data_IF_466618139245
#
_entry.id   IF_466618139245
#
_cell.length_a   1.000
_cell.length_b   1.000
_cell.length_c   1.000
_cell.angle_alpha   90.00
_cell.angle_beta   90.00
_cell.angle_gamma   90.00
#
_symmetry.space_group_name_H-M   'P 1'
#
loop_
_entity.id
_entity.type
_entity.pdbx_description
1 polymer ?
#
# COMPACT_ATOMS: atom_id res chain seq x y z
N UNK A 1 -27.05 49.87 -4.71
CA UNK A 1 -27.81 49.27 -4.06
C UNK A 1 -27.67 47.82 -5.60
N UNK A 2 -27.55 46.66 -4.75
CA UNK A 2 -27.41 45.50 -5.71
C UNK A 2 -25.75 45.51 -5.83
N UNK A 3 -24.81 43.88 -5.89
CA UNK A 3 -25.19 42.62 -5.32
C UNK A 3 -24.13 42.11 -5.26
N UNK A 4 -23.44 42.09 -4.31
CA UNK A 4 -21.95 41.12 -4.06
C UNK A 4 -22.39 39.54 -3.95
N UNK A 5 -22.48 38.89 -5.48
CA UNK A 5 -22.25 37.73 -5.40
C UNK A 5 -21.31 36.69 -4.92
N UNK A 6 -21.71 35.99 -3.98
CA UNK A 6 -20.63 34.98 -3.18
C UNK A 6 -20.24 33.64 -4.05
N UNK A 7 -18.74 33.88 -4.61
CA UNK A 7 -18.06 32.45 -5.05
C UNK A 7 -16.87 32.13 -4.04
N UNK A 8 -17.58 31.23 -2.43
CA UNK A 8 -16.89 30.70 -1.78
C UNK A 8 -17.39 29.29 -1.25
N UNK A 9 -18.70 28.78 -1.92
CA UNK A 9 -19.42 27.70 -1.16
C UNK A 9 -19.60 26.83 -1.94
N UNK A 10 -18.61 26.52 -2.97
CA UNK A 10 -18.18 25.15 -3.66
C UNK A 10 -17.72 24.08 -2.64
N UNK A 11 -16.66 23.87 -1.97
CA UNK A 11 -15.92 23.13 -1.55
C UNK A 11 -17.08 22.26 -0.26
N UNK A 12 -17.82 23.78 0.60
CA UNK A 12 -18.32 23.04 1.33
C UNK A 12 -19.62 22.10 1.34
N UNK A 13 -20.17 22.58 -0.13
CA UNK A 13 -21.61 21.89 -0.96
C UNK A 13 -20.80 20.26 -1.14
N UNK A 14 -19.74 20.12 -1.93
CA UNK A 14 -19.30 18.93 -2.24
C UNK A 14 -18.84 18.05 -0.87
N UNK A 15 -18.55 18.60 0.04
CA UNK A 15 -17.50 17.84 1.53
C UNK A 15 -19.29 17.48 2.10
N UNK A 16 -19.93 18.38 2.61
CA UNK A 16 -21.72 17.70 2.90
C UNK A 16 -22.56 16.49 1.64
N UNK A 17 -22.54 16.82 0.67
CA UNK A 17 -22.64 15.84 -0.58
C UNK A 17 -21.74 14.51 0.01
N UNK A 18 -20.46 14.40 0.38
CA UNK A 18 -19.81 12.76 0.47
C UNK A 18 -20.09 12.81 2.04
N UNK A 19 -20.97 13.24 2.76
CA UNK A 19 -20.97 13.09 4.42
C UNK A 19 -22.22 12.91 4.14
N UNK A 20 -23.15 13.12 3.75
CA UNK A 20 -24.45 13.05 3.53
C UNK A 20 -24.45 11.15 2.78
N UNK A 21 -23.59 11.22 1.59
CA UNK A 21 -23.58 9.60 1.10
C UNK A 21 -22.98 8.80 2.02
N UNK A 22 -22.15 8.64 2.91
CA UNK A 22 -21.86 8.37 3.96
C UNK A 22 -22.52 7.27 4.65
N UNK A 23 -23.96 8.70 5.63
CA UNK A 23 -24.19 7.63 6.57
C UNK A 23 -25.35 7.10 6.17
N UNK A 24 -25.81 7.47 4.82
CA UNK A 24 -26.78 6.37 3.83
C UNK A 24 -26.24 5.18 3.60
N UNK A 25 -24.98 5.18 3.24
CA UNK A 25 -24.33 3.89 3.21
C UNK A 25 -24.13 3.15 4.30
N UNK A 26 -23.94 3.88 5.25
CA UNK A 26 -23.87 2.79 6.66
C UNK A 26 -25.18 2.53 7.32
N UNK A 27 -26.25 3.24 6.87
CA UNK A 27 -27.57 2.71 7.01
C UNK A 27 -28.23 1.42 6.09
N UNK A 28 -27.36 1.75 4.88
CA UNK A 28 -27.95 0.50 4.02
C UNK A 28 -27.12 -1.00 4.54
N UNK A 29 -25.79 -0.32 4.96
CA UNK A 29 -25.37 -1.51 5.45
C UNK A 29 -25.71 -1.98 6.63
N UNK A 30 -26.22 -1.63 7.48
CA UNK A 30 -26.78 -2.06 8.80
C UNK A 30 -28.06 -2.88 8.20
N UNK A 31 -28.80 -1.96 7.02
CA UNK A 31 -30.16 -2.95 6.99
C UNK A 31 -29.85 -4.04 6.02
N UNK A 32 -28.58 -4.33 5.74
CA UNK A 32 -28.30 -5.56 4.49
C UNK A 32 -27.81 -6.59 5.90
N UNK A 33 -27.09 -6.26 6.57
CA UNK A 33 -26.33 -7.01 7.79
C UNK A 33 -27.88 -7.31 8.80
N UNK A 34 -28.48 -6.71 8.84
CA UNK A 34 -30.22 -6.61 9.47
C UNK A 34 -30.68 -8.03 9.00
N UNK A 35 -31.16 -7.62 7.77
CA UNK A 35 -31.49 -8.67 6.71
C UNK A 35 -30.93 -10.52 6.23
N UNK A 36 -29.38 -10.40 6.52
CA UNK A 36 -28.41 -11.20 6.06
C UNK A 36 -28.62 -12.28 7.18
N UNK A 37 -28.83 -11.56 9.09
CA UNK A 37 -28.74 -12.37 9.82
C UNK A 37 -30.11 -12.76 10.16
N UNK A 38 -31.21 -12.24 9.72
CA UNK A 38 -32.62 -12.88 9.32
C UNK A 38 -32.66 -14.08 8.78
N UNK A 39 -32.23 -13.93 7.53
CA UNK A 39 -31.87 -15.15 6.25
C UNK A 39 -31.64 -15.98 7.04
N UNK A 40 -30.22 -15.89 8.14
CA UNK A 40 -29.27 -16.87 8.49
C UNK A 40 -30.31 -17.69 9.51
N UNK A 41 -30.76 -17.13 10.27
CA UNK A 41 -31.33 -17.63 11.33
C UNK A 41 -33.01 -18.67 10.69
N UNK A 42 -33.50 -17.82 9.94
CA UNK A 42 -34.19 -18.83 9.04
C UNK A 42 -34.01 -19.79 8.21
N UNK A 43 -33.00 -20.32 7.41
CA UNK A 43 -32.57 -21.25 6.93
C UNK A 43 -32.08 -21.98 8.00
N UNK A 44 -31.01 -21.80 9.41
CA UNK A 44 -30.77 -22.59 10.47
C UNK A 44 -32.10 -23.44 10.73
N UNK A 45 -33.16 -22.21 11.13
CA UNK A 45 -34.75 -23.15 12.21
C UNK A 45 -35.15 -23.58 10.98
N UNK A 46 -35.53 -23.27 10.03
CA UNK A 46 -36.47 -23.95 8.98
C UNK A 46 -36.12 -26.03 8.95
N UNK A 47 -37.18 -26.48 8.95
CA UNK A 47 -36.93 -27.86 9.00
C UNK A 47 -37.68 -28.44 7.83
N UNK A 48 -36.92 -28.73 6.85
CA UNK A 48 -37.15 -29.28 5.40
C UNK A 48 -38.15 -30.78 5.73
N UNK A 49 -38.29 -31.46 6.68
CA UNK A 49 -39.26 -32.19 6.71
C UNK A 49 -40.55 -31.80 7.14
N UNK A 50 -40.76 -30.79 7.16
CA UNK A 50 -42.77 -30.46 7.55
C UNK A 50 -42.64 -29.34 6.42
N UNK A 51 -43.74 -28.97 6.44
CA UNK A 51 -44.74 -28.01 5.44
C UNK A 51 -44.36 -26.70 6.04
N UNK A 52 -44.21 -25.45 5.05
CA UNK A 52 -44.11 -24.18 5.44
C UNK A 52 -45.24 -23.70 6.52
N UNK A 53 -46.74 -23.59 6.54
CA UNK A 53 -47.48 -23.37 6.69
C UNK A 53 -47.71 -24.28 8.29
N UNK A 54 -47.14 -25.34 8.35
CA UNK A 54 -47.14 -25.90 9.85
C UNK A 54 -46.07 -25.54 10.75
N UNK A 55 -45.28 -25.20 10.55
CA UNK A 55 -43.76 -25.24 11.18
C UNK A 55 -44.10 -23.39 11.84
N UNK A 56 -43.73 -23.80 13.13
CA UNK A 56 -43.38 -22.85 14.15
C UNK A 56 -42.20 -22.25 14.43
N UNK A 57 -41.88 -21.08 14.50
CA UNK A 57 -40.15 -20.77 14.39
C UNK A 57 -40.01 -19.17 15.27
N UNK A 58 -39.05 -18.71 15.36
CA UNK A 58 -39.06 -17.86 16.19
C UNK A 58 -39.00 -16.32 14.85
N UNK A 59 -38.87 -16.41 13.92
CA UNK A 59 -38.38 -15.90 12.32
C UNK A 59 -39.96 -15.68 11.89
N UNK A 60 -40.79 -16.31 12.55
CA UNK A 60 -42.29 -16.03 12.06
C UNK A 60 -42.72 -16.41 10.48
N UNK A 61 -43.88 -16.03 9.68
CA UNK A 61 -43.92 -16.91 8.62
C UNK A 61 -43.23 -16.60 7.58
N UNK A 62 -42.93 -14.96 7.42
CA UNK A 62 -41.68 -14.67 6.59
C UNK A 62 -40.68 -15.41 6.65
N UNK A 63 -40.24 -15.31 7.80
CA UNK A 63 -38.87 -16.39 7.61
C UNK A 63 -39.05 -17.87 7.55
N UNK A 64 -40.18 -18.29 7.44
CA UNK A 64 -40.14 -19.75 7.45
C UNK A 64 -40.63 -19.98 5.59
N UNK A 65 -40.86 -18.84 5.38
CA UNK A 65 -41.03 -18.84 3.62
C UNK A 65 -40.12 -18.68 2.91
N UNK A 66 -39.04 -18.03 3.69
CA UNK A 66 -38.10 -17.40 3.25
C UNK A 66 -36.85 -18.56 2.99
N UNK A 67 -36.61 -19.69 4.32
CA UNK A 67 -36.10 -20.52 4.85
C UNK A 67 -36.57 -21.96 3.74
N UNK A 68 -37.47 -21.78 3.13
CA UNK A 68 -38.38 -23.11 2.50
C UNK A 68 -37.84 -22.64 0.90
N UNK A 69 -38.18 -21.02 0.74
CA UNK A 69 -37.82 -20.93 -0.88
C UNK A 69 -36.20 -21.37 -1.30
N UNK A 70 -35.19 -20.64 -0.10
CA UNK A 70 -34.07 -20.66 -0.25
C UNK A 70 -33.63 -22.25 -0.22
N UNK A 71 -33.88 -23.08 0.42
CA UNK A 71 -33.18 -24.20 0.51
C UNK A 71 -34.19 -25.26 -0.48
N UNK A 72 -35.03 -24.75 -0.99
CA UNK A 72 -35.65 -25.70 -2.13
C UNK A 72 -34.86 -25.51 -3.23
N UNK A 73 -34.91 -23.97 -3.38
CA UNK A 73 -34.26 -23.08 -4.76
C UNK A 73 -32.26 -24.16 -4.51
N UNK A 74 -32.06 -24.04 -3.66
CA UNK A 74 -30.14 -23.71 -3.50
C UNK A 74 -29.64 -25.23 -2.54
N UNK A 75 -30.60 -25.33 -2.25
CA UNK A 75 -30.31 -26.69 -0.66
C UNK A 75 -29.19 -26.13 0.47
N UNK A 76 -28.23 -27.14 1.40
CA UNK A 76 -27.51 -26.32 2.37
C UNK A 76 -26.38 -25.00 1.47
N UNK A 77 -26.13 -24.98 0.13
CA UNK A 77 -25.68 -23.70 -0.22
C UNK A 77 -26.26 -22.81 -0.36
N UNK A 78 -27.70 -22.82 0.14
CA UNK A 78 -28.47 -21.38 0.70
C UNK A 78 -27.65 -20.58 2.08
N UNK A 79 -27.10 -20.94 2.44
CA UNK A 79 -26.34 -20.64 3.72
C UNK A 79 -25.00 -19.38 3.29
N UNK A 80 -24.73 -20.01 1.92
CA UNK A 80 -23.36 -19.03 1.81
C UNK A 80 -24.10 -17.70 1.46
N UNK A 81 -25.55 -17.16 0.88
CA UNK A 81 -25.71 -16.42 0.33
C UNK A 81 -25.81 -15.14 1.17
N UNK A 82 -26.38 -15.41 2.74
CA UNK A 82 -26.64 -14.45 3.93
C UNK A 82 -25.06 -14.45 4.40
N UNK A 83 -23.98 -15.22 4.46
CA UNK A 83 -23.02 -14.51 4.32
C UNK A 83 -22.58 -14.27 3.69
N UNK A 84 -22.48 -14.10 2.28
CA UNK A 84 -22.00 -13.55 1.16
C UNK A 84 -22.83 -11.93 1.48
N UNK A 85 -23.72 -11.64 1.87
CA UNK A 85 -24.67 -10.66 1.71
C UNK A 85 -23.83 -9.51 3.58
N UNK A 86 -23.82 -10.25 4.19
CA UNK A 86 -22.89 -10.04 5.24
C UNK A 86 -21.48 -9.32 5.11
N UNK A 87 -20.96 -10.14 3.92
CA UNK A 87 -19.26 -9.89 4.33
C UNK A 87 -19.56 -8.38 2.97
N UNK A 88 -20.44 -8.07 1.84
CA UNK A 88 -20.78 -7.60 1.35
C UNK A 88 -21.34 -5.97 2.01
N UNK A 89 -22.05 -6.34 3.16
CA UNK A 89 -23.01 -5.63 4.31
C UNK A 89 -21.45 -4.45 5.44
N UNK A 90 -20.40 -5.77 5.71
CA UNK A 90 -19.38 -5.65 6.46
C UNK A 90 -18.16 -4.37 6.02
N UNK A 91 -18.08 -5.07 4.46
CA UNK A 91 -17.46 -3.96 3.47
C UNK A 91 -17.73 -2.48 3.32
N UNK A 92 -18.65 -2.09 3.57
CA UNK A 92 -19.08 -1.01 3.04
C UNK A 92 -18.69 0.17 4.24
N UNK A 93 -18.54 -0.40 5.28
CA UNK A 93 -17.95 0.05 6.44
C UNK A 93 -16.62 0.55 6.38
N UNK A 94 -15.75 -0.14 5.81
CA UNK A 94 -14.24 -0.47 5.94
C UNK A 94 -13.45 0.11 4.45
N UNK A 95 -14.18 -0.44 3.29
CA UNK A 95 -13.96 -0.28 1.89
C UNK A 95 -15.16 -1.03 1.31
N UNK A 96 -15.74 0.03 0.44
CA UNK A 96 -16.91 -0.36 -0.11
C UNK A 96 -16.33 -1.57 -1.33
N UNK A 97 -16.52 -2.87 -1.64
CA UNK A 97 -16.23 -3.43 -2.34
C UNK A 97 -16.96 -3.47 -3.61
N UNK A 98 -18.03 -3.01 -3.59
CA UNK A 98 -19.33 -3.36 -4.66
C UNK A 98 -18.92 -1.93 -5.81
N UNK A 99 -19.01 -0.71 -4.65
CA UNK A 99 -18.80 0.83 -5.10
C UNK A 99 -17.27 0.92 -5.59
N UNK A 100 -16.28 0.26 -5.25
CA UNK A 100 -15.26 0.40 -6.12
C UNK A 100 -14.81 -0.47 -7.00
N UNK A 101 -15.29 -1.96 -7.06
CA UNK A 101 -14.81 -2.65 -8.38
C UNK A 101 -16.00 -3.27 -9.05
N UNK A 102 -16.78 -2.35 -9.41
CA UNK A 102 -18.29 -2.68 -10.29
C UNK A 102 -18.88 -4.40 -10.15
N UNK A 103 -19.35 -4.86 -11.04
CA UNK A 103 -20.14 -5.81 -11.55
C UNK A 103 -19.30 -7.30 -11.33
N UNK A 104 -18.25 -7.64 -11.60
CA UNK A 104 -17.48 -8.67 -11.61
C UNK A 104 -17.63 -9.75 -10.19
N UNK A 105 -17.22 -9.05 -8.79
CA UNK A 105 -17.27 -9.80 -7.70
C UNK A 105 -19.11 -10.37 -7.69
N UNK A 106 -20.08 -9.90 -7.95
CA UNK A 106 -21.04 -10.28 -8.15
C UNK A 106 -21.66 -11.72 -9.15
N UNK A 107 -20.87 -11.84 -9.83
CA UNK A 107 -20.76 -12.33 -11.29
C UNK A 107 -19.68 -14.11 -10.09
N UNK A 108 -18.67 -13.41 -9.21
CA UNK A 108 -18.24 -14.36 -9.23
C UNK A 108 -19.02 -15.24 -7.77
N UNK A 109 -20.01 -14.26 -6.77
CA UNK A 109 -20.64 -14.92 -5.86
C UNK A 109 -21.29 -16.24 -6.63
N UNK A 110 -22.37 -15.65 -7.86
CA UNK A 110 -22.90 -16.34 -8.54
C UNK A 110 -22.70 -17.58 -9.36
N UNK A 111 -20.83 -17.44 -9.36
CA UNK A 111 -20.33 -19.18 -10.11
C UNK A 111 -19.98 -19.68 -8.79
N UNK A 112 -19.19 -19.10 -7.64
CA UNK A 112 -19.77 -19.84 -6.27
C UNK A 112 -20.72 -20.78 -5.98
N UNK A 113 -21.53 -20.05 -5.94
CA UNK A 113 -22.96 -20.48 -5.49
C UNK A 113 -23.77 -21.20 -6.54
N UNK A 114 -23.27 -21.15 -7.57
CA UNK A 114 -23.68 -22.23 -8.82
C UNK A 114 -22.59 -23.79 -7.94
N UNK A 115 -21.45 -23.42 -8.54
CA UNK A 115 -20.43 -24.67 -8.07
C UNK A 115 -20.78 -25.47 -6.67
N UNK A 116 -21.55 -24.25 -5.63
CA UNK A 116 -21.64 -25.30 -4.46
C UNK A 116 -22.81 -25.94 -4.54
N UNK A 117 -24.16 -25.47 -5.00
CA UNK A 117 -25.44 -25.99 -5.14
C UNK A 117 -25.16 -27.84 -6.44
N UNK A 118 -24.30 -27.67 -7.17
CA UNK A 118 -23.80 -28.57 -7.59
C UNK A 118 -23.23 -29.97 -7.05
N UNK A 119 -21.72 -28.97 -6.46
CA UNK A 119 -20.97 -30.14 -5.82
C UNK A 119 -21.63 -30.56 -4.82
N UNK A 120 -22.78 -29.59 -3.90
CA UNK A 120 -23.73 -30.56 -2.95
C UNK A 120 -24.88 -31.25 -3.43
N UNK A 121 -25.16 -31.27 -4.83
CA UNK A 121 -26.16 -31.66 -5.59
C UNK A 121 -25.24 -33.40 -6.16
N UNK A 122 -23.87 -33.31 -6.37
CA UNK A 122 -23.35 -34.20 -6.73
C UNK A 122 -22.79 -35.17 -5.55
N UNK A 123 -22.80 -35.09 -4.40
CA UNK A 123 -22.24 -35.30 -3.06
C UNK A 123 -23.47 -36.15 -2.59
N UNK A 124 -24.43 -35.61 -2.70
CA UNK A 124 -25.84 -36.83 -2.19
C UNK A 124 -26.02 -37.73 -3.00
N UNK A 125 -26.13 -37.26 -4.55
CA UNK A 125 -25.94 -38.98 -4.97
C UNK A 125 -25.26 -39.92 -4.71
N UNK A 126 -23.87 -39.36 -4.54
CA UNK A 126 -22.47 -40.14 -3.80
C UNK A 126 -23.36 -40.99 -2.98
N UNK A 127 -23.78 -40.13 -2.01
CA UNK A 127 -23.63 -40.70 -0.65
C UNK A 127 -25.14 -41.50 -0.50
N UNK A 128 -25.32 -41.36 -1.47
CA UNK A 128 -26.93 -42.16 -1.53
C UNK A 128 -28.31 -41.94 -0.94
N UNK A 129 -28.01 -40.76 -0.14
CA UNK A 129 -28.90 -40.02 0.75
C UNK A 129 -30.13 -40.02 0.23
N UNK A 130 -31.87 -40.80 0.73
CA UNK A 130 -32.54 -40.44 0.15
C UNK A 130 -33.08 -38.85 0.49
N UNK A 131 -32.70 -38.09 -0.64
CA UNK A 131 -33.34 -36.95 -0.49
C UNK A 131 -34.64 -36.65 -1.61
N UNK A 132 -35.96 -35.69 -1.25
CA UNK A 132 -36.56 -35.66 -2.69
C UNK A 132 -35.86 -35.28 -3.73
N UNK A 133 -36.27 -35.35 -5.11
CA UNK A 133 -35.59 -34.58 -6.51
C UNK A 133 -34.74 -33.67 -6.29
N UNK A 134 -34.71 -32.64 -5.50
CA UNK A 134 -33.66 -31.34 -5.45
C UNK A 134 -32.76 -31.91 -4.61
N UNK A 135 -32.73 -32.53 -3.37
CA UNK A 135 -31.01 -32.80 -2.80
C UNK A 135 -30.36 -32.15 -2.12
N UNK A 136 -29.36 -32.11 -1.61
CA UNK A 136 -28.73 -31.35 -0.86
C UNK A 136 -28.07 -30.09 -1.14
N UNK A 137 -28.38 -29.85 -2.57
CA UNK A 137 -27.90 -29.19 -3.86
C UNK A 137 -29.14 -28.26 -4.37
N UNK A 138 -30.04 -28.63 -3.79
CA UNK A 138 -31.51 -27.74 -4.24
C UNK A 138 -31.79 -28.13 -5.85
N UNK A 139 -33.15 -27.34 -6.45
CA UNK A 139 -33.57 -27.73 -7.79
C UNK A 139 -32.64 -27.29 -8.75
N UNK A 140 -31.75 -25.62 -8.09
CA UNK A 140 -30.69 -25.64 -9.08
C UNK A 140 -29.28 -26.37 -9.41
N UNK A 141 -28.99 -26.67 -8.23
CA UNK A 141 -27.78 -28.20 -8.34
C UNK A 141 -28.48 -29.29 -8.72
N UNK A 142 -29.84 -29.75 -8.61
CA UNK A 142 -29.69 -30.59 -9.39
C UNK A 142 -29.80 -29.88 -11.08
N UNK A 143 -30.79 -29.54 -11.76
CA UNK A 143 -30.55 -28.88 -13.00
C UNK A 143 -29.23 -28.34 -13.44
N UNK A 144 -27.97 -27.90 -12.57
CA UNK A 144 -26.90 -27.74 -13.18
C UNK A 144 -26.08 -29.04 -13.83
N UNK A 145 -26.52 -29.79 -12.50
CA UNK A 145 -25.62 -31.09 -12.96
C UNK A 145 -26.00 -32.21 -13.86
N UNK A 146 -27.80 -31.93 -13.97
CA UNK A 146 -28.22 -32.72 -15.38
C UNK A 146 -27.61 -32.42 -16.76
N UNK A 147 -27.33 -30.83 -16.66
CA UNK A 147 -26.91 -30.57 -17.98
C UNK A 147 -25.60 -30.30 -17.75
N UNK A 148 -24.89 -30.81 -16.55
CA UNK A 148 -23.67 -30.83 -16.91
C UNK A 148 -22.95 -32.05 -17.17
N UNK A 149 -23.93 -33.68 -16.70
CA UNK A 149 -23.59 -34.92 -16.73
C UNK A 149 -24.05 -35.14 -18.33
N UNK A 150 -24.96 -34.53 -18.63
CA UNK A 150 -25.52 -34.82 -20.17
C UNK A 150 -24.66 -34.43 -21.20
N UNK A 151 -23.72 -33.55 -20.72
CA UNK A 151 -22.46 -32.84 -21.82
C UNK A 151 -21.29 -32.80 -21.88
N UNK A 152 -20.90 -33.02 -20.64
CA UNK A 152 -19.28 -33.84 -20.26
C UNK A 152 -19.25 -34.84 -19.21
N UNK A 153 -20.40 -36.07 -19.24
CA UNK A 153 -20.60 -37.10 -18.25
C UNK A 153 -19.97 -36.26 -17.05
N UNK A 154 -19.81 -37.48 -16.17
CA UNK A 154 -19.58 -37.63 -14.46
C UNK A 154 -18.63 -37.05 -14.12
N UNK A 155 -17.32 -37.72 -14.82
CA UNK A 155 -16.02 -36.81 -14.62
C UNK A 155 -15.74 -35.71 -14.82
N UNK A 156 -16.48 -34.80 -15.91
CA UNK A 156 -16.40 -33.54 -16.43
C UNK A 156 -17.12 -32.79 -15.46
N UNK A 157 -18.58 -32.97 -15.35
CA UNK A 157 -19.09 -32.19 -13.68
C UNK A 157 -18.70 -32.03 -13.10
N UNK A 158 -17.89 -32.79 -11.78
CA UNK A 158 -16.84 -33.00 -11.32
C UNK A 158 -15.77 -31.68 -11.29
N UNK A 159 -15.22 -32.03 -12.34
CA UNK A 159 -14.00 -30.76 -12.89
C UNK A 159 -14.52 -29.39 -12.96
N UNK A 160 -15.57 -29.21 -13.88
CA UNK A 160 -16.58 -27.85 -14.13
C UNK A 160 -16.79 -27.65 -12.71
N UNK A 161 -17.53 -28.32 -11.44
CA UNK A 161 -18.02 -27.69 -10.20
C UNK A 161 -16.63 -27.17 -10.01
N UNK A 162 -15.58 -28.08 -9.29
CA UNK A 162 -14.49 -27.61 -8.65
C UNK A 162 -13.62 -26.52 -9.20
N UNK A 163 -13.47 -26.18 -10.46
CA UNK A 163 -12.90 -25.13 -11.12
C UNK A 163 -13.81 -24.24 -11.05
N UNK A 164 -15.10 -24.26 -10.77
CA UNK A 164 -15.76 -22.72 -10.80
C UNK A 164 -15.82 -22.03 -9.23
N UNK A 165 -15.39 -23.07 -8.51
CA UNK A 165 -14.91 -21.94 -7.21
C UNK A 165 -13.84 -21.22 -6.81
N UNK A 166 -12.49 -21.59 -7.34
CA UNK A 166 -11.20 -20.58 -7.59
C UNK A 166 -11.89 -19.66 -8.46
N UNK A 167 -12.23 -19.96 -9.62
CA UNK A 167 -12.66 -18.73 -10.79
C UNK A 167 -13.62 -17.85 -9.98
N UNK A 168 -14.64 -18.08 -9.03
CA UNK A 168 -15.57 -17.33 -8.35
C UNK A 168 -14.76 -16.32 -7.63
N UNK A 169 -13.78 -16.99 -6.75
CA UNK A 169 -12.82 -16.45 -5.91
C UNK A 169 -11.97 -15.12 -6.63
N UNK A 170 -11.20 -15.52 -7.81
CA UNK A 170 -10.65 -14.40 -9.09
C UNK A 170 -11.37 -13.72 -8.91
N UNK A 171 -12.91 -14.09 -9.57
CA UNK A 171 -14.10 -12.65 -9.44
C UNK A 171 -14.23 -11.89 -8.79
N UNK A 172 -14.21 -12.70 -7.16
CA UNK A 172 -14.96 -11.86 -5.99
C UNK A 172 -13.07 -11.07 -5.40
N UNK A 173 -12.26 -11.19 -5.75
CA UNK A 173 -11.30 -10.90 -4.94
C UNK A 173 -10.13 -9.84 -6.02
N UNK A 174 -10.67 -10.27 -7.29
CA UNK A 174 -9.80 -9.07 -8.56
C UNK A 174 -8.30 -9.22 -8.35
N UNK A 175 -7.62 -10.32 -7.70
CA UNK A 175 -6.12 -10.32 -7.24
C UNK A 175 -5.76 -11.70 -8.19
N UNK A 176 -4.86 -10.91 -8.82
CA UNK A 176 -4.30 -11.96 -9.85
C UNK A 176 -3.67 -13.26 -8.92
N UNK A 177 -4.41 -14.63 -8.98
CA UNK A 177 -3.07 -15.54 -8.64
C UNK A 177 -1.46 -15.79 -8.11
N UNK A 178 -1.58 -15.10 -9.56
CA UNK A 178 0.31 -14.72 -9.20
C UNK A 178 1.07 -13.74 -8.40
N UNK A 179 0.12 -13.11 -8.29
CA UNK A 179 0.36 -12.10 -6.65
C UNK A 179 0.22 -12.56 -5.42
N UNK A 180 -1.02 -13.42 -5.04
CA UNK A 180 -1.38 -14.00 -3.83
C UNK A 180 -0.08 -15.65 -4.12
N UNK A 181 0.04 -15.51 -4.96
CA UNK A 181 1.71 -17.29 -4.54
C UNK A 181 2.55 -16.27 -4.32
N UNK A 182 2.98 -15.19 -4.70
CA UNK A 182 4.27 -14.15 -4.43
C UNK A 182 4.08 -13.44 -3.24
N UNK A 183 3.10 -13.41 -2.59
CA UNK A 183 2.42 -13.23 -1.30
C UNK A 183 2.55 -14.31 -0.37
N UNK A 184 2.75 -15.87 -0.50
CA UNK A 184 2.36 -16.81 0.29
C UNK A 184 4.35 -17.20 0.27
N UNK A 185 5.04 -17.42 -1.19
CA UNK A 185 5.62 -17.78 -1.27
C UNK A 185 7.21 -16.84 -0.40
N UNK A 186 6.53 -15.16 -0.04
CA UNK A 186 7.63 -14.58 0.87
C UNK A 186 7.24 -14.81 2.46
N UNK A 187 6.26 -15.16 2.62
CA UNK A 187 5.60 -15.60 3.79
C UNK A 187 6.38 -17.45 3.81
N UNK A 188 5.86 -18.12 3.07
CA UNK A 188 6.21 -19.71 3.53
C UNK A 188 7.99 -19.74 3.69
N UNK A 189 8.66 -18.94 2.71
CA UNK A 189 10.35 -18.32 3.00
C UNK A 189 10.75 -17.92 4.59
N UNK A 190 9.62 -16.73 5.08
CA UNK A 190 9.86 -16.22 6.56
C UNK A 190 9.21 -17.53 7.42
N UNK A 191 8.64 -18.06 7.13
CA UNK A 191 8.25 -19.43 7.80
C UNK A 191 9.40 -20.28 8.06
N UNK A 192 9.99 -20.90 6.90
CA UNK A 192 11.13 -21.68 6.38
C UNK A 192 12.27 -21.23 7.63
N UNK A 193 12.27 -20.07 7.01
CA UNK A 193 13.47 -19.16 8.07
C UNK A 193 12.65 -19.33 9.82
N UNK A 194 11.68 -18.93 10.22
CA UNK A 194 11.56 -19.38 11.51
C UNK A 194 11.32 -20.99 12.08
N UNK A 195 11.22 -21.49 11.50
CA UNK A 195 11.76 -23.08 12.45
C UNK A 195 12.95 -23.20 13.02
N UNK A 196 12.80 -23.29 14.67
CA UNK A 196 14.08 -23.74 15.16
C UNK A 196 13.83 -24.99 14.49
N UNK A 197 15.52 -25.25 14.12
CA UNK A 197 16.18 -26.82 14.51
C UNK A 197 15.88 -27.40 15.72
N UNK A 198 15.61 -28.27 15.49
CA UNK A 198 15.58 -29.13 17.06
C UNK A 198 16.56 -29.91 16.71
N UNK A 199 17.39 -29.67 17.30
CA UNK A 199 18.65 -30.68 17.99
C UNK A 199 19.14 -31.56 16.88
N UNK A 200 20.85 -31.63 16.65
CA UNK A 200 21.23 -33.27 16.88
C UNK A 200 22.33 -32.44 17.62
N UNK A 201 22.26 -33.20 18.76
CA UNK A 201 23.18 -33.62 19.52
C UNK A 201 24.58 -34.59 18.82
N UNK A 202 25.53 -34.02 18.39
CA UNK A 202 27.00 -34.86 17.93
C UNK A 202 27.72 -34.28 18.70
N UNK A 203 28.35 -35.17 19.94
CA UNK A 203 29.08 -34.73 20.77
C UNK A 203 30.48 -35.21 19.76
N UNK A 204 31.28 -34.17 19.73
CA UNK A 204 32.58 -34.34 19.07
C UNK A 204 33.76 -33.26 19.91
N UNK A 205 33.97 -33.99 21.24
CA UNK A 205 35.49 -34.31 22.16
C UNK A 205 36.06 -32.68 21.68
N UNK A 206 36.79 -31.98 22.59
CA UNK A 206 37.62 -30.91 22.97
C UNK A 206 38.75 -31.24 22.24
N UNK A 207 39.40 -31.16 21.16
CA UNK A 207 40.59 -31.09 21.31
C UNK A 207 41.50 -29.94 20.61
N UNK A 208 42.03 -29.27 21.59
CA UNK A 208 42.72 -28.29 21.46
C UNK A 208 44.01 -28.50 20.56
N UNK A 209 44.33 -27.78 19.31
CA UNK A 209 45.74 -27.90 18.77
C UNK A 209 46.53 -26.53 19.87
N UNK A 210 47.41 -27.12 20.46
CA UNK A 210 48.51 -26.23 21.26
C UNK A 210 49.20 -25.61 20.09
N UNK A 211 49.56 -24.50 19.79
CA UNK A 211 50.40 -23.80 18.78
C UNK A 211 51.17 -23.26 19.64
N UNK A 212 52.79 -23.98 20.19
CA UNK A 212 53.85 -23.36 20.76
C UNK A 212 54.27 -22.41 19.90
N UNK A 213 54.53 -21.34 20.30
CA UNK A 213 55.07 -20.04 19.63
C UNK A 213 56.47 -19.93 20.58
N UNK A 214 57.59 -19.98 19.63
CA UNK A 214 58.41 -19.81 20.06
C UNK A 214 59.36 -18.35 20.83
N UNK A 215 60.02 -18.56 21.98
CA UNK A 215 60.39 -17.35 22.51
C UNK A 215 61.17 -16.93 22.17
N UNK A 216 61.50 -15.47 22.15
CA UNK A 216 63.00 -14.53 21.77
C UNK A 216 62.31 -13.60 20.54
N UNK A 217 61.55 -12.36 21.09
CA UNK A 217 62.59 -11.20 20.24
C UNK A 217 61.34 -10.00 21.25
N UNK A 218 62.32 -9.27 22.36
CA UNK A 218 61.93 -8.16 22.94
C UNK A 218 61.91 -7.43 21.70
N UNK A 219 61.24 -6.74 21.48
CA UNK A 219 60.61 -5.26 20.80
C UNK A 219 59.87 -4.56 21.70
N UNK A 220 60.15 -3.12 21.86
CA UNK A 220 59.76 -2.11 23.05
C UNK A 220 58.49 -1.63 22.49
N UNK A 221 57.68 -1.72 23.41
CA UNK A 221 56.18 -1.00 23.77
C UNK A 221 56.94 0.17 23.55
N UNK A 222 55.94 1.69 23.09
CA UNK A 222 56.04 2.93 22.87
C UNK A 222 54.90 3.08 23.52
N UNK A 223 54.85 3.65 24.77
CA UNK A 223 53.22 4.05 25.97
C UNK A 223 53.32 5.34 24.67
N UNK A 224 51.80 5.20 23.97
CA UNK A 224 51.02 6.49 23.60
C UNK A 224 49.74 6.18 23.24
N UNK A 225 48.22 5.85 23.36
CA UNK A 225 46.92 5.87 22.41
C UNK A 225 47.20 6.85 22.16
N UNK A 226 47.94 7.34 20.84
CA UNK A 226 46.87 8.31 19.61
C UNK A 226 45.67 8.19 19.55
N UNK A 227 45.13 9.13 20.22
CA UNK A 227 43.49 9.48 20.41
C UNK A 227 42.86 9.58 18.89
N UNK A 228 42.97 8.56 18.24
CA UNK A 228 42.46 8.94 16.60
C UNK A 228 40.89 9.47 16.96
N UNK A 229 40.93 10.87 16.72
CA UNK A 229 39.32 11.38 16.49
C UNK A 229 38.82 10.93 15.19
N UNK A 230 37.87 10.87 15.22
CA UNK A 230 37.34 10.18 13.55
C UNK A 230 36.91 11.74 12.82
N UNK A 231 37.31 12.51 11.77
CA UNK A 231 37.38 13.08 11.12
C UNK A 231 35.81 13.18 11.15
N UNK A 232 35.30 14.65 11.09
CA UNK A 232 33.97 15.17 11.34
C UNK A 232 33.35 14.75 9.98
N UNK A 233 32.09 14.67 9.93
CA UNK A 233 31.29 14.64 8.33
C UNK A 233 31.12 15.51 7.73
N UNK A 234 31.42 15.00 6.46
CA UNK A 234 31.56 15.68 5.21
C UNK A 234 30.40 16.75 5.17
N UNK A 235 29.68 17.77 5.42
CA UNK A 235 28.58 18.56 4.60
C UNK A 235 29.21 18.94 3.67
N UNK A 236 28.27 18.39 2.48
CA UNK A 236 28.41 18.53 0.90
C UNK A 236 27.47 20.25 1.03
N UNK A 237 27.86 20.98 0.47
CA UNK A 237 26.80 22.25 0.61
C UNK A 237 26.56 21.85 -0.99
N UNK A 238 24.90 22.24 -1.20
CA UNK A 238 25.06 21.94 -2.48
C UNK A 238 25.40 23.04 -3.46
N UNK A 239 26.14 22.46 -4.57
CA UNK A 239 27.02 23.04 -5.64
C UNK A 239 25.75 24.54 -6.25
N UNK A 240 26.48 25.59 -5.64
CA UNK A 240 25.76 27.01 -6.13
C UNK A 240 26.17 27.02 -7.06
N UNK A 241 25.39 27.16 -8.78
CA UNK A 241 25.25 26.86 -9.89
C UNK A 241 24.72 28.33 -10.02
N UNK A 242 25.73 29.40 -10.28
CA UNK A 242 25.15 30.63 -10.56
C UNK A 242 24.49 30.89 -11.50
N UNK A 243 23.25 31.40 -10.34
CA UNK A 243 22.06 32.29 -11.37
C UNK A 243 22.70 33.14 -12.29
N UNK A 244 22.82 33.33 -13.32
CA UNK A 244 22.21 34.32 -13.95
C UNK A 244 21.38 35.47 -14.32
N UNK A 245 21.66 36.44 -13.65
CA UNK A 245 20.84 37.39 -13.45
C UNK A 245 19.39 38.04 -13.55
N UNK A 246 18.38 37.29 -12.25
CA UNK A 246 17.32 37.57 -12.80
C UNK A 246 16.11 38.55 -13.05
N UNK A 247 16.88 39.44 -13.23
CA UNK A 247 16.62 41.14 -13.45
C UNK A 247 16.30 41.50 -15.03
N UNK A 248 15.36 40.57 -15.82
CA UNK A 248 15.52 41.36 -16.94
C UNK A 248 13.69 41.97 -17.15
N UNK A 249 13.36 42.33 -16.91
CA UNK A 249 11.78 42.72 -17.33
C UNK A 249 11.31 43.10 -18.92
N UNK A 250 11.10 41.83 -19.45
CA UNK A 250 10.89 41.88 -20.92
C UNK A 250 9.36 42.40 -20.99
N UNK A 251 9.12 43.20 -22.20
CA UNK A 251 8.15 44.42 -22.81
C UNK A 251 7.48 42.85 -23.17
N UNK A 252 6.52 42.38 -23.33
CA UNK A 252 5.44 41.34 -23.69
C UNK A 252 4.39 42.27 -24.33
N UNK A 253 4.77 42.27 -26.20
CA UNK A 253 3.26 42.60 -27.15
C UNK A 253 2.67 41.24 -27.37
N UNK A 254 1.65 41.68 -27.03
CA UNK A 254 0.66 40.67 -27.55
C UNK A 254 -0.20 40.89 -29.10
N UNK A 255 1.17 40.22 -29.95
CA UNK A 255 1.02 40.45 -31.51
C UNK A 255 -0.81 40.02 -31.62
N UNK A 256 -1.02 40.61 -32.99
CA UNK A 256 -2.20 40.65 -33.46
C UNK A 256 -2.23 39.52 -34.66
N UNK A 257 -1.38 38.35 -34.50
CA UNK A 257 -0.91 37.16 -35.85
C UNK A 257 -1.33 36.16 -35.70
N UNK A 258 -1.74 35.86 -34.48
CA UNK A 258 -2.50 34.27 -34.46
C UNK A 258 -1.41 33.52 -34.58
N UNK A 259 -1.81 31.82 -34.94
CA UNK A 259 -0.89 31.16 -34.58
C UNK A 259 0.58 30.74 -34.81
N UNK A 260 0.61 31.48 -36.07
CA UNK A 260 2.20 31.69 -36.42
C UNK A 260 3.43 32.73 -36.09
N UNK A 261 2.46 33.61 -35.14
CA UNK A 261 3.46 34.77 -34.45
C UNK A 261 3.22 34.14 -32.91
N UNK A 262 3.10 32.93 -32.56
CA UNK A 262 3.05 32.76 -30.90
C UNK A 262 4.74 32.59 -30.49
N UNK A 263 4.54 33.39 -29.77
CA UNK A 263 5.66 33.81 -28.74
C UNK A 263 5.52 33.16 -27.67
N UNK A 264 6.34 31.84 -26.52
CA UNK A 264 6.63 31.97 -25.48
C UNK A 264 6.27 33.11 -24.74
N UNK A 265 5.54 32.90 -23.54
CA UNK A 265 5.40 33.92 -22.44
C UNK A 265 6.76 33.68 -22.10
N UNK A 266 7.43 35.34 -21.74
CA UNK A 266 8.59 35.35 -20.73
C UNK A 266 8.72 34.56 -19.22
N UNK A 267 9.54 33.80 -18.68
CA UNK A 267 9.79 33.36 -17.21
C UNK A 267 9.77 34.99 -16.42
N UNK A 268 9.77 35.91 -16.80
CA UNK A 268 9.63 37.15 -15.73
C UNK A 268 7.95 37.32 -15.82
N UNK A 269 6.85 36.96 -15.74
CA UNK A 269 5.45 36.83 -15.74
C UNK A 269 5.15 35.60 -13.95
N UNK A 270 6.32 34.99 -13.81
CA UNK A 270 6.59 34.38 -12.85
C UNK A 270 7.28 35.01 -11.51
N UNK A 271 6.92 34.51 -10.54
CA UNK A 271 7.43 35.20 -9.18
C UNK A 271 8.84 34.66 -8.90
N UNK A 272 9.64 35.96 -8.43
CA UNK A 272 10.80 34.95 -8.08
C UNK A 272 11.01 34.98 -6.92
N UNK A 273 12.15 34.14 -6.46
CA UNK A 273 12.12 33.60 -5.06
C UNK A 273 12.65 35.22 -4.44
N UNK A 274 12.29 35.36 -2.96
CA UNK A 274 11.79 36.04 -2.19
C UNK A 274 13.70 36.87 -1.19
N UNK A 275 14.45 35.67 -1.57
CA UNK A 275 15.69 35.46 -0.99
C UNK A 275 16.48 34.21 -2.08
N UNK A 276 17.93 34.20 -1.35
CA UNK A 276 18.83 33.07 -1.41
C UNK A 276 18.18 31.85 -0.72
N UNK A 277 17.96 30.57 -1.15
CA UNK A 277 17.72 29.38 -0.34
C UNK A 277 18.66 29.64 1.11
N UNK A 278 17.67 29.67 2.07
CA UNK A 278 17.51 29.53 3.68
C UNK A 278 18.66 28.62 3.72
N UNK A 279 20.25 29.52 3.99
CA UNK A 279 21.53 29.02 4.34
C UNK A 279 21.67 28.13 6.01
N UNK A 280 21.27 26.79 5.47
CA UNK A 280 21.46 26.08 6.98
C UNK A 280 23.16 26.53 7.18
N UNK A 281 23.30 26.86 9.18
CA UNK A 281 25.00 26.58 9.15
C UNK A 281 24.89 25.48 9.55
N UNK A 282 26.31 25.41 9.15
CA UNK A 282 27.37 24.25 9.43
C UNK A 282 27.17 23.20 11.07
N UNK A 283 26.86 24.04 11.86
CA UNK A 283 26.85 23.96 13.59
C UNK A 283 25.15 23.86 13.71
N UNK A 284 24.51 24.02 12.76
CA UNK A 284 22.98 23.54 13.29
C UNK A 284 23.22 22.00 12.35
N UNK A 285 23.64 21.70 11.22
CA UNK A 285 23.89 20.50 10.37
C UNK A 285 24.05 19.46 11.46
N UNK A 286 25.22 19.97 12.05
CA UNK A 286 25.95 19.20 12.45
C UNK A 286 25.45 18.67 14.33
N UNK A 287 25.19 19.67 14.64
CA UNK A 287 24.22 19.60 15.93
C UNK A 287 23.54 18.21 16.11
N UNK A 288 22.34 18.43 14.64
CA UNK A 288 21.20 17.73 14.00
C UNK A 288 21.37 16.44 13.96
N UNK A 289 22.95 16.23 13.33
CA UNK A 289 23.39 15.04 13.07
C UNK A 289 23.95 14.27 14.73
N UNK A 290 24.54 14.84 15.16
CA UNK A 290 25.14 14.24 16.53
C UNK A 290 24.04 13.87 17.29
N UNK A 291 22.72 15.19 17.55
CA UNK A 291 21.60 14.47 18.14
C UNK A 291 21.19 12.83 17.25
N UNK A 292 21.00 12.97 15.91
CA UNK A 292 20.17 11.84 15.37
C UNK A 292 21.02 10.56 15.70
N UNK A 293 22.76 10.55 15.92
CA UNK A 293 23.39 9.35 15.89
C UNK A 293 23.12 9.24 17.70
N UNK A 294 23.40 10.53 18.54
CA UNK A 294 23.29 10.36 19.88
C UNK A 294 21.41 9.29 20.03
N UNK A 295 20.48 9.45 19.55
CA UNK A 295 19.16 8.92 19.26
C UNK A 295 19.29 7.42 18.75
N UNK A 296 19.54 7.25 17.74
CA UNK A 296 19.86 6.03 16.98
C UNK A 296 20.66 4.77 18.01
N UNK A 297 21.99 5.18 18.63
CA UNK A 297 22.14 4.75 19.75
C UNK A 297 21.49 4.34 21.27
N UNK A 298 20.36 5.25 21.48
CA UNK A 298 20.08 4.93 22.69
C UNK A 298 18.91 3.69 22.48
N UNK A 299 18.70 3.45 21.14
CA UNK A 299 17.94 1.94 20.37
C UNK A 299 18.83 1.12 20.51
N UNK A 300 20.19 0.86 20.66
CA UNK A 300 20.95 0.02 20.65
C UNK A 300 20.99 -0.14 18.62
N UNK A 301 21.20 0.74 18.28
CA UNK A 301 21.84 1.21 16.57
C UNK A 301 22.57 1.72 16.66
N UNK A 302 23.76 0.88 16.51
CA UNK A 302 25.46 1.90 16.94
C UNK A 302 25.63 2.05 15.00
N UNK A 303 26.03 2.73 14.29
CA UNK A 303 27.08 3.18 13.30
C UNK A 303 27.00 5.22 13.57
N UNK A 304 27.00 5.55 12.27
CA UNK A 304 27.92 7.05 11.93
C UNK A 304 26.98 7.23 10.68
N UNK A 305 27.10 9.23 10.98
CA UNK A 305 26.31 9.87 9.82
C UNK A 305 27.25 9.68 9.16
N UNK A 306 27.71 9.31 7.66
CA UNK A 306 28.59 9.56 6.95
C UNK A 306 28.57 11.07 6.10
N UNK A 307 27.07 11.33 5.88
CA UNK A 307 27.58 12.78 4.77
C UNK A 307 26.01 13.12 5.18
N UNK A 308 25.83 14.80 5.38
CA UNK A 308 24.74 15.39 5.97
C UNK A 308 24.39 16.21 4.46
N UNK A 309 23.33 16.37 3.67
CA UNK A 309 22.56 16.75 2.41
C UNK A 309 21.71 17.73 2.52
N UNK A 310 21.71 19.34 2.74
CA UNK A 310 20.55 19.92 3.39
C UNK A 310 19.69 20.08 2.08
N UNK A 311 18.49 20.26 1.31
CA UNK A 311 17.75 20.07 0.84
C UNK A 311 16.62 21.58 1.24
N UNK A 312 15.34 22.15 0.19
CA UNK A 312 14.86 23.14 0.51
C UNK A 312 13.78 22.94 1.07
N UNK A 313 13.24 21.31 1.26
CA UNK A 313 12.48 21.05 2.32
C UNK A 313 12.58 20.17 3.70
N UNK A 314 13.17 19.21 3.24
CA UNK A 314 14.22 18.29 3.71
C UNK A 314 15.57 18.08 3.81
N UNK A 315 16.67 17.67 5.05
CA UNK A 315 17.90 17.25 4.93
C UNK A 315 17.87 16.01 5.14
N UNK A 316 18.74 15.16 4.29
CA UNK A 316 19.30 13.71 4.25
C UNK A 316 20.39 13.91 5.24
N UNK A 317 20.19 12.83 5.98
CA UNK A 317 21.16 12.32 7.19
C UNK A 317 21.85 10.46 6.51
N UNK A 318 22.54 10.86 5.51
CA UNK A 318 23.26 9.58 5.29
C UNK A 318 23.95 8.99 6.82
N UNK A 319 23.03 7.58 6.96
CA UNK A 319 23.67 6.96 8.23
C UNK A 319 24.28 5.71 7.49
N UNK A 320 25.62 4.97 8.45
CA UNK A 320 25.90 3.81 7.71
C UNK A 320 26.14 2.69 9.55
N UNK A 321 24.81 1.82 8.97
CA UNK A 321 24.79 1.28 10.63
C UNK A 321 26.25 0.00 10.86
N UNK A 322 26.58 -0.37 12.25
CA UNK A 322 27.71 -1.07 12.17
C UNK A 322 27.43 -2.04 11.94
N UNK A 323 28.42 -3.23 11.67
CA UNK A 323 28.73 -4.79 11.31
C UNK A 323 27.25 -5.44 12.66
N UNK A 324 26.02 -6.23 11.56
CA UNK A 324 25.20 -6.70 12.27
C UNK A 324 23.97 -6.42 12.69
N UNK A 325 23.81 -4.99 12.15
CA UNK A 325 22.48 -4.35 12.75
C UNK A 325 21.71 -4.47 11.48
N UNK A 326 20.30 -4.79 12.20
CA UNK A 326 19.55 -5.08 10.72
C UNK A 326 19.34 -4.23 10.26
N UNK A 327 18.58 -3.71 8.83
CA UNK A 327 18.08 -3.01 8.21
C UNK A 327 16.69 -2.29 9.12
N UNK A 328 16.14 -3.25 8.98
CA UNK A 328 14.53 -3.08 9.89
C UNK A 328 14.27 -2.23 10.79
N UNK A 329 15.28 -2.76 11.75
CA UNK A 329 15.10 -1.80 13.11
C UNK A 329 15.45 -0.89 12.76
N UNK A 330 16.72 -0.03 11.95
CA UNK A 330 16.22 1.83 11.59
C UNK A 330 15.07 1.70 11.04
N UNK A 331 14.18 1.32 10.28
CA UNK A 331 13.32 1.32 9.52
C UNK A 331 12.25 1.78 10.14
N UNK A 332 12.22 0.77 11.40
CA UNK A 332 10.66 0.65 12.89
C UNK A 332 11.03 1.77 13.41
N UNK A 333 12.23 2.45 13.98
CA UNK A 333 12.51 3.67 14.78
C UNK A 333 12.27 4.90 13.80
N UNK A 334 11.82 4.77 12.89
CA UNK A 334 10.97 6.39 12.30
C UNK A 334 10.28 7.63 12.71
N UNK A 335 9.25 6.72 13.60
CA UNK A 335 8.57 7.81 14.57
C UNK A 335 8.97 7.72 15.45
N UNK A 336 9.61 6.88 16.53
CA UNK A 336 10.54 7.48 17.69
C UNK A 336 11.63 8.38 17.18
N UNK A 337 12.37 8.50 16.15
CA UNK A 337 13.49 9.68 15.67
C UNK A 337 12.94 10.58 15.76
N UNK A 338 11.27 10.71 14.91
CA UNK A 338 10.37 12.01 14.63
C UNK A 338 10.13 12.68 16.35
N UNK A 339 9.91 11.92 17.40
CA UNK A 339 9.36 13.06 17.96
C UNK A 339 10.96 13.33 18.62
N UNK A 340 12.19 12.43 18.79
CA UNK A 340 13.80 12.94 19.64
C UNK A 340 14.22 14.12 19.04
N UNK A 341 13.88 14.22 17.18
CA UNK A 341 14.10 15.34 16.47
C UNK A 341 13.44 16.47 16.61
N UNK A 342 12.06 16.30 17.13
CA UNK A 342 10.63 17.36 17.63
C UNK A 342 10.45 17.96 16.04
N UNK A 343 10.61 16.55 14.91
CA UNK A 343 9.98 17.15 13.88
C UNK A 343 8.83 16.21 13.39
N UNK A 344 8.01 16.92 12.33
CA UNK A 344 6.59 16.36 12.62
C UNK A 344 6.54 15.01 11.71
N UNK A 345 7.70 14.40 11.28
CA UNK A 345 7.78 13.02 10.71
C UNK A 345 9.08 12.99 9.78
N UNK A 346 9.55 11.87 10.10
CA UNK A 346 10.90 11.43 9.69
C UNK A 346 10.50 10.11 8.79
N UNK A 347 11.74 10.45 7.52
CA UNK A 347 11.41 9.28 6.22
C UNK A 347 12.75 8.66 6.26
N UNK A 348 12.18 7.18 6.00
CA UNK A 348 14.17 6.64 6.16
C UNK A 348 14.09 5.50 4.89
N UNK A 349 14.64 5.99 3.76
CA UNK A 349 14.54 5.58 2.94
C UNK A 349 15.63 4.24 3.01
N UNK A 350 15.36 3.21 2.23
CA UNK A 350 16.00 1.88 2.12
C UNK A 350 17.67 1.89 1.65
N UNK A 351 18.54 1.13 1.71
CA UNK A 351 19.76 1.06 1.25
C UNK A 351 20.03 1.21 0.24
N UNK A 352 20.68 2.37 0.28
CA UNK A 352 21.95 2.96 -1.21
C UNK A 352 22.61 2.36 -1.60
N UNK A 353 22.12 1.76 -3.24
CA UNK A 353 22.72 0.83 -3.80
C UNK A 353 24.03 1.53 -4.06
N UNK A 354 24.91 0.47 -3.70
CA UNK A 354 26.89 0.78 -3.87
C UNK A 354 27.30 1.32 -2.86
N UNK A 355 26.37 1.98 -1.35
CA UNK A 355 27.18 2.64 -0.53
C UNK A 355 26.79 2.01 0.70
N UNK A 356 25.94 0.91 0.96
CA UNK A 356 25.94 0.07 2.00
C UNK A 356 25.13 1.11 3.43
N UNK A 357 24.68 2.09 2.90
CA UNK A 357 24.08 3.42 3.77
C UNK A 357 22.69 3.33 3.36
N UNK A 358 21.94 4.21 4.79
CA UNK A 358 20.55 4.01 4.57
C UNK A 358 20.24 5.73 4.84
N UNK A 359 19.63 6.30 4.46
CA UNK A 359 19.53 8.04 4.24
C UNK A 359 18.00 8.22 5.22
N UNK A 360 18.25 8.91 5.88
CA UNK A 360 17.34 10.14 7.08
C UNK A 360 16.79 10.72 6.85
N UNK A 361 15.79 10.58 6.39
CA UNK A 361 15.22 12.50 5.70
C UNK A 361 14.25 13.28 6.80
N UNK A 362 14.71 14.16 7.65
CA UNK A 362 14.00 15.09 8.54
C UNK A 362 13.73 16.31 7.69
N UNK A 363 12.83 16.84 7.99
CA UNK A 363 11.50 18.32 7.95
C UNK A 363 12.34 19.14 8.37
N UNK A 364 12.90 19.87 7.48
CA UNK A 364 13.55 21.37 8.23
C UNK A 364 12.34 22.08 8.70
N UNK A 365 13.03 22.97 9.68
CA UNK A 365 12.40 23.61 11.37
C UNK A 365 11.52 24.67 9.71
N UNK A 366 12.19 25.35 8.87
CA UNK A 366 11.78 26.08 7.77
C UNK A 366 11.89 25.52 6.68
N UNK A 367 10.09 25.73 5.91
CA UNK A 367 10.80 24.57 4.64
C UNK A 367 10.63 26.00 3.78
N UNK A 368 11.64 25.97 2.51
CA UNK A 368 12.04 26.83 1.19
C UNK A 368 10.75 26.33 0.20
N UNK A 369 10.14 27.30 -0.09
CA UNK A 369 9.50 27.17 -1.00
C UNK A 369 10.27 27.38 -2.75
N UNK A 370 9.39 26.57 -3.44
CA UNK A 370 10.41 26.31 -4.53
C UNK A 370 9.37 26.71 -5.10
N UNK A 371 10.23 27.97 -6.20
CA UNK A 371 9.35 28.60 -7.14
C UNK A 371 9.41 28.29 -8.49
N UNK A 372 8.24 27.78 -9.52
CA UNK A 372 8.03 27.18 -10.76
C UNK A 372 8.84 28.24 -11.81
N UNK A 373 9.41 29.79 -11.38
CA UNK A 373 10.29 30.10 -12.24
C UNK A 373 11.93 29.51 -11.93
N UNK A 374 11.82 29.56 -11.19
CA UNK A 374 13.24 28.44 -10.82
C UNK A 374 13.56 27.31 -12.08
N UNK A 375 12.69 26.66 -11.48
CA UNK A 375 12.57 25.44 -12.29
C UNK A 375 13.01 25.75 -14.38
N UNK A 376 11.88 26.92 -14.54
CA UNK A 376 11.86 27.18 -16.16
C UNK A 376 13.56 28.21 -16.38
N UNK A 377 13.59 28.85 -15.44
CA UNK A 377 15.09 29.00 -16.04
C UNK A 377 16.07 28.04 -15.38
N UNK A 378 16.25 26.90 -15.15
CA UNK A 378 16.98 26.24 -14.88
C UNK A 378 17.45 26.05 -16.42
N UNK A 379 18.85 25.02 -16.63
CA UNK A 379 19.22 24.99 -17.83
C UNK A 379 18.71 23.15 -18.19
N UNK A 380 18.52 22.84 -17.64
CA UNK A 380 17.16 21.59 -17.34
C UNK A 380 16.27 21.22 -17.83
N UNK A 381 15.42 22.86 -18.15
CA UNK A 381 14.41 22.86 -18.92
C UNK A 381 14.31 24.15 -19.70
N UNK A 382 14.98 24.95 -19.51
CA UNK A 382 15.85 25.87 -20.91
C UNK A 382 16.21 25.65 -22.10
N UNK A 383 16.84 24.29 -21.90
CA UNK A 383 18.21 23.80 -22.90
C UNK A 383 17.03 21.92 -23.05
N UNK A 384 16.07 21.82 -22.64
CA UNK A 384 15.88 20.32 -22.99
C UNK A 384 15.00 20.19 -24.45
N UNK A 385 15.69 19.06 -25.23
CA UNK A 385 14.84 19.10 -26.09
C UNK A 385 13.68 17.99 -25.85
N UNK A 386 12.76 17.73 -24.97
CA UNK A 386 11.77 17.22 -24.42
C UNK A 386 10.91 17.87 -25.39
N UNK A 387 9.86 16.75 -25.97
CA UNK A 387 8.52 16.80 -26.49
C UNK A 387 7.51 17.58 -25.58
N UNK A 388 7.60 17.00 -24.35
CA UNK A 388 6.13 17.26 -23.28
C UNK A 388 7.13 18.03 -22.07
N UNK A 389 7.81 18.36 -21.69
CA UNK A 389 8.40 18.92 -20.69
C UNK A 389 7.65 18.65 -19.50
N UNK A 390 7.91 18.32 -18.53
CA UNK A 390 6.95 18.63 -17.46
C UNK A 390 8.13 19.14 -15.94
N UNK A 391 7.72 20.11 -15.62
CA UNK A 391 8.63 20.80 -14.58
C UNK A 391 7.79 20.20 -13.16
N UNK A 392 8.39 19.17 -12.45
CA UNK A 392 8.09 18.67 -11.25
C UNK A 392 8.48 19.14 -9.84
N UNK A 393 9.74 19.91 -10.22
CA UNK A 393 9.94 20.66 -9.06
C UNK A 393 11.64 20.49 -8.76
N UNK A 394 11.79 20.52 -7.34
CA UNK A 394 13.15 19.95 -6.67
C UNK A 394 13.48 19.03 -6.28
N UNK A 395 14.74 18.30 -6.39
CA UNK A 395 14.65 16.92 -5.82
C UNK A 395 15.39 17.29 -4.14
N UNK A 396 15.72 16.36 -3.40
CA UNK A 396 16.09 16.02 -2.11
C UNK A 396 17.04 16.91 -1.54
N UNK A 397 18.33 17.22 -3.04
CA UNK A 397 19.62 18.08 -3.32
C UNK A 397 18.74 19.49 -3.45
N UNK A 398 18.02 19.77 -3.71
CA UNK A 398 17.57 21.24 -4.41
C UNK A 398 18.08 21.06 -5.91
N UNK A 399 17.81 20.19 -6.64
CA UNK A 399 18.50 19.97 -8.18
C UNK A 399 17.04 20.17 -8.87
N UNK A 400 16.44 20.74 -10.07
CA UNK A 400 15.56 20.83 -10.39
C UNK A 400 15.21 19.47 -10.98
N UNK A 401 13.87 18.67 -11.02
CA UNK A 401 13.20 17.92 -11.58
C UNK A 401 12.73 18.04 -12.99
N UNK A 402 13.20 17.47 -14.10
CA UNK A 402 12.26 18.10 -15.35
C UNK A 402 11.99 16.54 -16.19
N UNK A 403 10.92 15.92 -16.29
CA UNK A 403 10.19 14.81 -16.77
C UNK A 403 9.98 15.15 -17.99
N UNK A 404 9.54 14.28 -19.23
CA UNK A 404 9.48 14.21 -20.20
C UNK A 404 7.78 13.43 -20.13
N UNK A 405 6.98 13.92 -20.36
CA UNK A 405 5.05 13.29 -20.16
C UNK A 405 5.66 11.98 -21.85
N UNK A 406 6.22 12.61 -22.45
CA UNK A 406 5.89 11.28 -23.76
C UNK A 406 6.66 9.68 -23.52
N UNK A 407 7.63 10.02 -22.22
CA UNK A 407 7.82 8.66 -21.50
C UNK A 407 6.90 8.28 -20.94
N UNK A 408 6.12 9.19 -20.45
CA UNK A 408 5.24 8.86 -19.64
C UNK A 408 3.96 9.10 -19.95
N UNK A 409 3.08 8.38 -20.80
CA UNK A 409 1.87 9.01 -21.97
C UNK A 409 0.54 9.01 -20.80
N UNK A 410 0.84 8.78 -20.32
CA UNK A 410 -0.24 8.95 -18.69
C UNK A 410 0.73 8.90 -17.33
N UNK A 411 0.25 9.96 -16.31
CA UNK A 411 0.50 10.11 -15.21
C UNK A 411 -0.52 10.20 -14.17
N UNK A 412 -0.05 9.77 -12.83
CA UNK A 412 -1.18 9.58 -11.80
C UNK A 412 -0.97 10.63 -11.00
#
# INVERSE_FOLDING_TARGET
MATIASTSDKPRRARKKKEARRWLREAQAIVLLAAAGFALIALATFDPAQAPGEQQGPVGPVGIWLGWAFFHALGYAGFLFPLLLAVVALSAFVRPLVVTRGWPPFAGVGIIVLSATGLLAETSVLLATPTDHAGAGGLVGWAVVGGLRTSLGDVGAWLVLIAGVPIGVLFITQVSYGAISRMVNTRLKRWRKAKPGRTSRATATLAEPFIEIPAGAAVAIPDEPAEVTPPPPVVVEPRKRATASLAWQETFDFGKGGAESFQLPPTGLLHAPDGPDHTFSNEELQDNAETLRKKLQDFEVEGRIVQVSPGPIITSYEFEPAAGVKISRVVNLADDLALALKAAAVRIVGPIPGRGTVAVEVPNAEAGMVYLREIFASGDFAESKKKLPLALGKDVTGGPVVSDLTAMPHLL
#
